data_IF_785002076677
#
_entry.id   IF_785002076677
#
_cell.length_a   1.000
_cell.length_b   1.000
_cell.length_c   1.000
_cell.angle_alpha   90.00
_cell.angle_beta   90.00
_cell.angle_gamma   90.00
#
_symmetry.space_group_name_H-M   'P 1'
#
loop_
_entity.id
_entity.type
_entity.pdbx_description
1 polymer ?
#
# COMPACT_ATOMS: atom_id res chain seq x y z
N UNK A 1 -8.35 17.76 -17.89
CA UNK A 1 -8.50 18.99 -17.18
C UNK A 1 -7.07 18.57 -15.86
N UNK A 2 -5.91 19.44 -16.27
CA UNK A 2 -5.24 18.94 -14.79
C UNK A 2 -5.47 19.25 -13.36
N UNK A 3 -6.10 18.07 -12.74
CA UNK A 3 -6.40 18.14 -11.26
C UNK A 3 -5.29 18.57 -10.70
N UNK A 4 -5.17 20.08 -9.78
CA UNK A 4 -3.86 20.24 -8.65
C UNK A 4 -3.94 19.19 -7.91
N UNK A 5 -2.68 18.44 -7.69
CA UNK A 5 -2.06 17.16 -7.06
C UNK A 5 -2.77 17.57 -5.34
N UNK A 6 -3.46 16.77 -4.81
CA UNK A 6 -3.79 17.00 -3.63
C UNK A 6 -3.74 15.19 -2.97
N UNK A 7 -3.06 15.73 -1.97
CA UNK A 7 -3.00 14.75 -0.85
C UNK A 7 -2.41 15.39 0.66
N UNK A 8 -3.94 14.92 1.62
CA UNK A 8 -3.79 15.24 2.78
C UNK A 8 -4.83 14.29 3.36
N UNK A 9 -4.80 14.56 5.08
CA UNK A 9 -5.87 14.18 6.23
C UNK A 9 -6.94 14.84 6.08
N UNK A 10 -8.04 14.55 6.39
CA UNK A 10 -9.41 15.52 6.52
C UNK A 10 -9.75 15.06 7.94
N UNK A 11 -10.30 15.42 8.80
CA UNK A 11 -10.86 15.20 9.69
C UNK A 11 -12.30 15.47 10.36
N UNK A 12 -13.01 13.95 10.15
CA UNK A 12 -14.04 14.14 10.46
C UNK A 12 -14.70 14.33 11.38
N UNK A 13 -15.47 15.22 12.06
CA UNK A 13 -15.75 15.77 13.46
C UNK A 13 -16.90 14.88 13.61
N UNK A 14 -17.76 14.15 13.46
CA UNK A 14 -19.09 13.31 13.42
C UNK A 14 -18.25 12.21 14.52
N UNK A 15 -17.27 11.54 13.29
CA UNK A 15 -17.00 10.14 13.56
C UNK A 15 -15.65 10.10 14.40
N UNK A 16 -14.71 11.22 14.48
CA UNK A 16 -13.73 11.46 14.94
C UNK A 16 -12.63 10.65 14.39
N UNK A 17 -12.50 11.15 12.95
CA UNK A 17 -11.34 10.24 12.19
C UNK A 17 -11.06 10.66 11.14
N UNK A 18 -9.61 10.34 11.18
CA UNK A 18 -9.19 11.08 10.02
C UNK A 18 -9.08 10.18 8.10
N UNK A 19 -9.76 10.86 7.21
CA UNK A 19 -9.72 10.60 5.86
C UNK A 19 -8.86 11.16 5.08
N UNK A 20 -8.10 9.55 4.73
CA UNK A 20 -6.72 10.41 4.08
C UNK A 20 -7.86 10.12 2.49
N UNK A 21 -7.02 11.39 1.98
CA UNK A 21 -7.15 11.71 0.62
C UNK A 21 -6.04 11.77 -0.02
N UNK A 22 -6.36 11.38 -1.47
CA UNK A 22 -5.24 11.38 -2.02
C UNK A 22 -5.24 10.88 -3.73
N UNK A 23 -5.57 12.27 -4.76
CA UNK A 23 -6.02 12.09 -6.24
C UNK A 23 -4.47 11.35 -7.08
N UNK A 24 -3.63 11.20 -6.58
CA UNK A 24 -2.52 9.93 -7.54
C UNK A 24 -3.31 8.99 -7.54
N UNK A 25 -4.12 8.36 -7.06
CA UNK A 25 -4.49 7.13 -7.41
C UNK A 25 -5.57 7.22 -8.31
N UNK A 26 -5.75 8.48 -8.45
CA UNK A 26 -7.39 8.37 -10.01
C UNK A 26 -6.35 7.82 -11.51
N UNK A 27 -4.66 7.73 -11.00
CA UNK A 27 -3.77 7.05 -12.33
C UNK A 27 -3.66 6.11 -12.22
N UNK A 28 -3.92 5.18 -11.12
CA UNK A 28 -3.88 4.09 -11.01
C UNK A 28 -4.58 2.89 -12.28
N UNK A 29 -3.94 2.12 -12.80
CA UNK A 29 -4.81 1.30 -13.91
C UNK A 29 -5.39 0.66 -13.45
N UNK A 30 -7.17 0.39 -14.06
CA UNK A 30 -8.20 -0.57 -14.09
C UNK A 30 -7.15 -1.93 -14.43
N UNK A 31 -6.95 -3.02 -13.76
CA UNK A 31 -6.79 -4.18 -14.41
C UNK A 31 -5.69 -4.62 -15.51
N UNK A 32 -4.65 -4.27 -16.13
CA UNK A 32 -3.79 -4.91 -16.94
C UNK A 32 -3.81 -6.29 -17.25
N UNK A 33 -5.19 -6.56 -17.99
CA UNK A 33 -5.11 -7.58 -18.41
C UNK A 33 -3.98 -8.94 -18.74
N UNK A 34 -3.06 -8.35 -19.42
CA UNK A 34 -1.60 -9.37 -19.82
C UNK A 34 -0.60 -8.68 -18.89
N UNK A 35 -0.55 -8.01 -18.50
CA UNK A 35 0.82 -7.66 -17.17
C UNK A 35 0.37 -7.85 -15.98
N UNK A 36 1.17 -8.50 -15.10
CA UNK A 36 1.17 -8.72 -13.85
C UNK A 36 1.77 -7.73 -13.23
N UNK A 37 2.33 -6.73 -12.51
CA UNK A 37 3.07 -5.54 -11.95
C UNK A 37 4.07 -6.41 -10.81
N UNK A 38 3.48 -7.64 -10.14
CA UNK A 38 3.98 -8.31 -9.16
C UNK A 38 4.55 -9.85 -9.45
N UNK A 39 4.41 -10.19 -10.78
CA UNK A 39 5.29 -11.34 -11.17
C UNK A 39 7.15 -10.95 -11.03
N UNK A 40 7.76 -12.09 -11.01
CA UNK A 40 9.18 -11.16 -11.02
C UNK A 40 9.63 -11.10 -12.61
N UNK A 41 10.71 -10.92 -12.51
CA UNK A 41 11.14 -10.66 -13.93
C UNK A 41 10.92 -8.91 -14.69
N UNK A 42 10.77 -8.68 -13.85
CA UNK A 42 9.80 -6.86 -14.63
C UNK A 42 11.49 -5.94 -13.56
N UNK A 43 11.73 -5.15 -14.28
CA UNK A 43 13.07 -3.92 -13.27
C UNK A 43 12.52 -3.81 -12.33
N UNK A 44 11.42 -3.71 -11.73
CA UNK A 44 10.67 -3.16 -10.88
C UNK A 44 10.49 -4.04 -9.41
N UNK A 45 10.70 -5.52 -9.66
CA UNK A 45 10.51 -6.95 -9.23
C UNK A 45 11.56 -7.68 -8.89
N UNK A 46 12.81 -7.22 -10.00
CA UNK A 46 13.53 -8.10 -9.61
C UNK A 46 13.50 -9.97 -10.02
N UNK A 47 13.79 -10.82 -9.68
CA UNK A 47 13.98 -12.17 -9.86
C UNK A 47 14.29 -12.69 -8.57
N UNK A 48 14.43 -14.09 -8.33
CA UNK A 48 15.20 -14.56 -7.16
C UNK A 48 14.63 -14.28 -5.62
N UNK A 49 13.81 -14.15 -5.20
CA UNK A 49 12.83 -13.45 -3.82
C UNK A 49 12.01 -14.42 -4.00
N UNK A 50 11.63 -14.64 -2.47
CA UNK A 50 10.43 -15.27 -1.78
C UNK A 50 9.67 -14.93 -1.65
N UNK A 51 9.41 -13.19 -1.09
CA UNK A 51 8.98 -12.49 -0.09
C UNK A 51 9.54 -11.00 -0.90
N UNK A 52 8.89 -10.02 -1.30
CA UNK A 52 9.05 -8.44 -1.91
C UNK A 52 8.39 -7.72 -1.35
N UNK A 53 8.99 -6.59 -0.63
CA UNK A 53 8.15 -5.30 -0.15
C UNK A 53 8.84 -4.16 -1.11
N UNK A 54 7.79 -3.30 -2.22
CA UNK A 54 7.76 -2.35 -3.18
C UNK A 54 7.10 -1.19 -2.18
N UNK A 55 7.89 0.23 -2.40
CA UNK A 55 6.89 1.62 -2.45
C UNK A 55 5.90 1.21 -3.28
N UNK A 56 4.88 1.63 -2.65
CA UNK A 56 3.25 1.60 -3.67
C UNK A 56 3.78 2.49 -4.84
N UNK A 57 3.09 2.39 -6.22
CA UNK A 57 3.33 3.66 -6.64
C UNK A 57 1.90 4.75 -7.12
N UNK A 58 1.14 4.36 -6.22
CA UNK A 58 -0.38 5.07 -5.63
C UNK A 58 -0.33 5.19 -4.48
N UNK A 59 0.73 5.73 -3.81
CA UNK A 59 0.17 5.88 -2.26
C UNK A 59 -0.81 6.92 -1.90
N UNK A 60 -0.87 6.43 -0.43
CA UNK A 60 -2.29 7.44 0.26
C UNK A 60 -1.39 8.42 0.78
N UNK A 61 0.03 7.78 1.35
CA UNK A 61 0.85 8.80 2.30
C UNK A 61 1.74 9.19 1.14
N UNK A 62 2.98 10.37 2.02
CA UNK A 62 3.83 10.36 1.13
C UNK A 62 4.75 11.16 2.16
N UNK A 63 6.42 10.61 1.98
CA UNK A 63 7.55 11.05 3.25
C UNK A 63 7.21 12.42 2.49
N UNK A 64 7.32 12.98 1.33
CA UNK A 64 7.04 15.03 1.46
C UNK A 64 5.76 15.06 0.88
N UNK A 65 4.65 15.18 1.99
CA UNK A 65 3.28 15.53 2.03
C UNK A 65 3.09 16.86 1.33
N UNK A 66 2.33 17.77 0.70
CA UNK A 66 1.79 18.71 0.57
C UNK A 66 1.31 19.47 1.29
N UNK A 67 1.34 20.65 1.60
CA UNK A 67 0.61 21.58 2.42
C UNK A 67 -0.26 21.19 2.50
N UNK A 68 -1.30 20.96 3.53
CA UNK A 68 -2.52 20.84 3.72
C UNK A 68 -3.26 21.94 3.27
N UNK A 69 -4.76 22.12 1.97
CA UNK A 69 -5.83 22.94 1.84
C UNK A 69 -6.03 23.23 3.39
N UNK A 70 -6.58 24.66 3.41
CA UNK A 70 -7.70 25.22 4.63
C UNK A 70 -9.02 25.19 4.10
N UNK A 71 -9.63 24.60 4.90
CA UNK A 71 -11.01 24.93 4.77
C UNK A 71 -11.71 24.99 5.80
N UNK A 72 -12.99 25.74 5.98
CA UNK A 72 -14.14 26.45 6.63
C UNK A 72 -14.35 25.66 8.05
N UNK A 73 -14.37 24.71 7.83
CA UNK A 73 -15.74 23.56 8.93
C UNK A 73 -14.94 22.49 9.24
N UNK A 74 -13.73 22.07 8.31
CA UNK A 74 -12.96 21.19 8.77
C UNK A 74 -11.65 21.25 9.21
N UNK A 75 -10.64 20.14 9.69
CA UNK A 75 -9.32 20.60 9.81
C UNK A 75 -8.92 19.59 9.15
N UNK A 76 -7.48 20.07 8.57
CA UNK A 76 -6.99 19.11 7.65
C UNK A 76 -5.26 19.18 8.29
N UNK A 77 -4.53 18.07 8.19
CA UNK A 77 -2.92 17.43 8.25
C UNK A 77 -2.66 17.41 7.23
N UNK A 78 -1.16 17.36 7.41
CA UNK A 78 -0.04 16.55 6.08
C UNK A 78 -0.61 15.33 6.30
N UNK A 79 -0.40 14.72 4.64
CA UNK A 79 -0.13 12.78 4.81
C UNK A 79 0.68 12.46 4.60
N UNK A 80 1.35 12.68 6.34
CA UNK A 80 3.02 11.89 6.10
C UNK A 80 2.73 10.66 6.41
N UNK A 81 3.92 9.89 5.42
CA UNK A 81 3.92 8.68 5.56
C UNK A 81 4.74 7.55 4.25
N UNK A 82 4.71 6.85 4.45
CA UNK A 82 4.68 5.52 3.16
C UNK A 82 3.71 4.30 3.16
N UNK A 83 3.47 4.28 1.64
CA UNK A 83 2.70 2.90 1.46
C UNK A 83 3.42 2.11 1.00
N UNK A 84 3.57 0.49 1.32
CA UNK A 84 3.82 -0.92 0.68
C UNK A 84 3.11 -1.25 0.21
N UNK A 85 3.86 -2.10 -0.85
CA UNK A 85 3.04 -3.35 -1.13
C UNK A 85 3.93 -4.61 -1.21
N UNK A 86 3.16 -5.51 0.16
CA UNK A 86 3.93 -7.00 -0.17
C UNK A 86 3.79 -7.83 -0.68
N UNK A 87 4.44 -8.24 -2.14
CA UNK A 87 4.24 -9.52 -3.00
C UNK A 87 4.60 -10.47 -2.00
N UNK A 88 3.39 -11.75 -1.63
CA UNK A 88 3.70 -12.44 -0.51
C UNK A 88 4.08 -13.49 -1.15
N UNK A 89 4.41 -14.26 -2.45
CA UNK A 89 5.36 -14.85 -3.61
C UNK A 89 5.43 -14.74 -4.94
N UNK A 90 6.46 -15.09 -5.68
CA UNK A 90 6.45 -15.02 -6.95
C UNK A 90 5.68 -15.71 -7.72
N UNK A 91 4.65 -16.70 -6.85
CA UNK A 91 3.68 -17.85 -7.74
C UNK A 91 2.41 -16.49 -7.67
N UNK A 92 2.25 -16.62 -9.21
CA UNK A 92 0.77 -15.71 -9.85
C UNK A 92 -0.29 -16.55 -9.50
N UNK A 93 -0.37 -18.09 -9.51
CA UNK A 93 -1.66 -18.90 -9.91
C UNK A 93 -2.00 -19.40 -8.50
N UNK A 94 -1.75 -18.46 -7.54
CA UNK A 94 -2.20 -18.91 -5.88
C UNK A 94 -3.53 -18.22 -5.62
N UNK A 95 -4.69 -18.31 -4.92
CA UNK A 95 -5.95 -17.91 -4.85
C UNK A 95 -5.99 -16.99 -3.60
N UNK A 96 -4.99 -17.77 -2.42
CA UNK A 96 -5.17 -17.15 -1.17
C UNK A 96 -3.59 -17.63 -0.50
N UNK A 97 -3.39 -16.52 0.63
CA UNK A 97 -2.43 -17.09 1.16
C UNK A 97 -2.18 -18.23 2.34
N UNK A 98 -3.43 -18.55 2.22
CA UNK A 98 -4.08 -20.11 2.80
C UNK A 98 -3.65 -21.01 2.11
N UNK A 99 -3.15 -20.82 1.01
CA UNK A 99 -2.64 -22.06 0.22
C UNK A 99 -1.43 -22.10 0.08
N UNK A 100 -0.72 -21.42 0.84
CA UNK A 100 0.98 -21.26 1.04
C UNK A 100 0.98 -22.08 1.83
N UNK A 101 2.53 -22.78 2.05
CA UNK A 101 2.52 -23.70 3.44
C UNK A 101 3.66 -22.67 4.28
N UNK A 102 2.97 -23.74 5.57
CA UNK A 102 3.62 -22.56 6.70
C UNK A 102 4.81 -22.09 6.99
N UNK A 103 5.99 -22.66 5.93
CA UNK A 103 7.21 -21.94 5.84
C UNK A 103 7.07 -20.64 4.93
N UNK A 104 6.11 -20.63 3.61
CA UNK A 104 6.36 -19.47 3.04
C UNK A 104 5.50 -18.43 3.96
N UNK A 105 4.52 -18.87 4.26
CA UNK A 105 3.70 -17.86 5.40
C UNK A 105 4.61 -17.39 6.28
N UNK A 106 5.70 -18.13 6.72
CA UNK A 106 6.38 -17.65 8.04
C UNK A 106 7.18 -16.24 7.21
N UNK A 107 8.32 -16.72 6.11
CA UNK A 107 8.44 -15.87 5.34
C UNK A 107 8.11 -14.20 5.08
N UNK A 108 6.66 -14.65 5.08
CA UNK A 108 6.31 -13.10 4.74
C UNK A 108 5.75 -12.25 6.17
N UNK A 109 5.77 -12.84 7.19
CA UNK A 109 5.75 -12.09 8.49
C UNK A 109 6.57 -11.83 9.09
N UNK A 110 7.80 -12.81 8.66
CA UNK A 110 9.71 -12.26 9.21
C UNK A 110 10.27 -10.96 8.14
N UNK A 111 9.35 -11.31 6.67
CA UNK A 111 10.00 -10.08 5.83
C UNK A 111 8.86 -8.66 6.53
N UNK A 112 7.86 -8.68 7.16
CA UNK A 112 6.91 -7.63 7.34
C UNK A 112 7.89 -7.22 8.67
N UNK A 113 7.73 -8.05 9.63
CA UNK A 113 8.62 -7.84 10.89
C UNK A 113 9.76 -6.90 10.88
N UNK A 114 10.51 -7.56 9.61
CA UNK A 114 12.08 -6.66 8.83
C UNK A 114 11.55 -5.41 8.82
N UNK A 115 10.72 -4.97 7.70
CA UNK A 115 9.96 -3.78 7.41
C UNK A 115 9.59 -3.07 8.82
N UNK A 116 8.85 -3.41 9.60
CA UNK A 116 8.38 -2.75 10.53
C UNK A 116 9.76 -2.51 11.38
N UNK A 117 10.48 -3.22 12.02
CA UNK A 117 11.99 -2.69 12.85
C UNK A 117 13.01 -1.51 11.72
N UNK A 118 12.66 -1.43 10.39
CA UNK A 118 13.04 -0.36 9.27
C UNK A 118 12.32 0.71 9.69
N UNK A 119 11.07 0.77 9.76
CA UNK A 119 9.80 2.21 9.60
C UNK A 119 9.45 2.78 11.17
N UNK A 120 9.68 1.74 11.82
CA UNK A 120 9.71 2.55 13.02
C UNK A 120 11.17 3.56 13.71
N UNK A 121 12.29 3.38 12.98
CA UNK A 121 13.36 3.91 13.61
C UNK A 121 13.08 5.52 12.70
N UNK A 122 12.23 6.12 11.59
CA UNK A 122 11.74 7.23 11.80
C UNK A 122 10.50 7.77 12.64
N UNK A 123 11.21 8.91 13.76
CA UNK A 123 10.39 9.32 14.43
C UNK A 123 8.83 9.58 14.31
N UNK A 124 8.77 10.04 12.87
CA UNK A 124 7.21 10.45 12.15
C UNK A 124 6.22 9.26 12.15
N UNK A 125 6.96 8.07 11.86
CA UNK A 125 5.54 6.79 12.09
C UNK A 125 5.17 6.65 13.54
N UNK A 126 4.62 7.13 13.21
CA UNK A 126 3.27 6.83 14.46
C UNK A 126 2.51 5.64 14.84
N UNK A 127 2.54 5.17 13.82
CA UNK A 127 1.86 3.73 13.58
C UNK A 127 2.12 3.04 12.35
N UNK A 128 2.11 1.48 12.48
CA UNK A 128 2.32 0.74 11.19
C UNK A 128 1.19 -0.37 10.78
N UNK A 129 0.65 0.15 9.80
CA UNK A 129 -0.77 -0.85 9.94
C UNK A 129 -0.55 -1.85 8.08
N UNK A 130 -0.13 -2.96 8.90
CA UNK A 130 -0.60 -4.27 7.99
C UNK A 130 -1.56 -4.92 7.84
N UNK A 131 -2.34 -4.83 6.65
CA UNK A 131 -3.49 -5.21 6.34
C UNK A 131 -3.41 -6.05 4.69
N UNK A 132 -4.30 -6.59 5.06
CA UNK A 132 -4.53 -7.80 3.74
C UNK A 132 -6.31 -7.66 3.15
N UNK A 133 -6.59 -7.39 1.82
CA UNK A 133 -7.80 -6.71 1.22
C UNK A 133 -7.89 -8.52 0.22
N UNK A 134 -8.55 -9.71 0.29
CA UNK A 134 -8.94 -10.39 -0.69
C UNK A 134 -10.36 -10.54 -1.75
N UNK A 135 -10.46 -10.91 -2.75
CA UNK A 135 -10.94 -11.34 -3.59
C UNK A 135 -11.75 -10.36 -4.62
N UNK A 136 -12.02 -10.75 -5.46
CA UNK A 136 -12.34 -9.30 -6.63
C UNK A 136 -13.84 -9.13 -6.27
N UNK A 137 -14.54 -9.39 -5.45
CA UNK A 137 -16.07 -8.57 -5.07
C UNK A 137 -15.86 -7.57 -4.49
N UNK A 138 -14.97 -7.74 -3.79
CA UNK A 138 -14.54 -6.71 -2.83
C UNK A 138 -13.21 -5.39 -3.51
N UNK A 139 -13.25 -5.10 -4.39
CA UNK A 139 -12.39 -4.33 -5.76
C UNK A 139 -11.03 -4.78 -5.37
N UNK A 140 -10.74 -5.59 -5.37
CA UNK A 140 -8.98 -6.57 -5.37
C UNK A 140 -9.14 -6.71 -6.64
N UNK A 141 -8.37 -5.69 -7.39
CA UNK A 141 -8.02 -6.04 -9.03
C UNK A 141 -7.34 -6.98 -9.14
N UNK A 142 -5.85 -6.63 -8.57
CA UNK A 142 -4.82 -7.77 -8.75
C UNK A 142 -4.57 -9.23 -7.81
N UNK A 143 -4.83 -9.93 -8.83
CA UNK A 143 -4.86 -11.51 -8.39
C UNK A 143 -4.07 -11.86 -7.78
N UNK A 144 -2.38 -11.04 -8.18
CA UNK A 144 -1.45 -12.05 -7.47
C UNK A 144 -1.20 -11.86 -6.00
N UNK A 145 -1.17 -13.10 -5.03
CA UNK A 145 -1.34 -12.60 -3.48
C UNK A 145 -0.37 -11.42 -2.95
N UNK A 146 -0.91 -10.55 -2.49
CA UNK A 146 -0.56 -9.82 -1.68
C UNK A 146 -1.28 -8.71 -0.70
N UNK A 147 -0.05 -8.15 0.16
CA UNK A 147 -0.64 -7.25 0.99
C UNK A 147 -0.55 -5.87 1.35
N UNK A 148 -0.78 -5.02 2.29
CA UNK A 148 -0.13 -3.63 2.01
C UNK A 148 0.04 -3.37 3.57
N UNK A 149 0.89 -2.18 3.20
CA UNK A 149 1.66 -1.62 4.47
C UNK A 149 1.20 -0.07 4.37
N UNK A 150 1.09 0.54 5.69
CA UNK A 150 0.16 1.65 5.78
C UNK A 150 1.32 2.44 6.99
#
# INVERSE_FOLDING_TARGET
>A
MNHEKIQELRWDPTLGEWIMVSNVRELRPWQPHDFCPFCPGTPETGSGWDVLILKNRYPMLSEEPLLPKKYEFYSTATSYGKCYVVIETPKHEIDDISDLNVSEIYKVLEKVKEKYEEEVKDPKTIYFLFFRNKGKEIGVSLIHPHSQIY
#
